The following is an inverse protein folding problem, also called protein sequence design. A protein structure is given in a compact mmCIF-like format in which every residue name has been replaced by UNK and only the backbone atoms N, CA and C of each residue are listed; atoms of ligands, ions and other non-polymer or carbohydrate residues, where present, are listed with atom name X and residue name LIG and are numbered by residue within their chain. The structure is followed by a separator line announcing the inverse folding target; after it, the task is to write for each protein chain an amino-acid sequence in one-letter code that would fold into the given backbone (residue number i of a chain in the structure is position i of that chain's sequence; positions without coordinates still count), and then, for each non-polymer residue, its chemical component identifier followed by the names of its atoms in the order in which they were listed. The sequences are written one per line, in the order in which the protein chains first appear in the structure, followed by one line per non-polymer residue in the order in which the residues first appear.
data_IF_678347281055
#
_entry.id   IF_678347281055
#
_cell.length_a   1.000
_cell.length_b   1.000
_cell.length_c   1.000
_cell.angle_alpha   90.00
_cell.angle_beta   90.00
_cell.angle_gamma   90.00
#
_symmetry.space_group_name_H-M   'P 1'
#
loop_
_entity.id
_entity.type
_entity.pdbx_description
1 polymer ?
#
# COMPACT_ATOMS: atom_id res chain seq x y z
N UNK A 1 -7.12 -4.96 14.80
CA UNK A 1 -6.24 -4.46 13.11
C UNK A 1 -7.33 -4.36 12.56
N UNK A 2 -6.71 -3.60 11.45
CA UNK A 2 -8.05 -3.05 10.01
C UNK A 2 -8.46 -4.17 9.23
N UNK A 3 -8.00 -5.15 9.16
CA UNK A 3 -8.48 -6.14 7.95
C UNK A 3 -9.60 -6.89 9.17
N UNK A 4 -9.22 -7.45 10.13
CA UNK A 4 -10.36 -8.31 11.05
C UNK A 4 -11.43 -7.24 11.12
N UNK A 5 -11.38 -6.07 11.37
CA UNK A 5 -12.66 -4.66 11.72
C UNK A 5 -13.52 -4.75 10.33
N UNK A 6 -12.74 -4.88 9.38
CA UNK A 6 -13.56 -4.67 7.95
C UNK A 6 -13.81 -5.70 7.72
N UNK A 7 -13.31 -7.07 8.02
CA UNK A 7 -13.95 -8.65 7.69
C UNK A 7 -15.33 -8.67 8.60
N UNK A 8 -15.65 -8.86 10.06
CA UNK A 8 -16.31 -8.57 10.94
C UNK A 8 -17.44 -7.37 11.32
N UNK A 9 -17.43 -6.02 10.37
CA UNK A 9 -17.64 -5.32 10.25
C UNK A 9 -18.08 -4.65 11.68
N UNK A 10 -16.62 -4.44 12.38
CA UNK A 10 -16.94 -3.79 13.93
C UNK A 10 -16.76 -2.76 13.62
N UNK A 11 -17.36 -2.09 14.88
CA UNK A 11 -17.65 -0.29 14.96
C UNK A 11 -16.33 0.03 14.82
N UNK A 12 -15.15 -0.30 15.23
CA UNK A 12 -13.95 0.24 15.13
C UNK A 12 -13.38 0.10 13.74
N UNK A 13 -14.07 0.99 12.63
CA UNK A 13 -13.61 0.00 11.02
C UNK A 13 -12.91 1.46 10.67
N UNK A 14 -13.39 2.50 11.59
CA UNK A 14 -13.28 4.10 10.57
C UNK A 14 -11.50 4.62 11.54
N UNK A 15 -11.57 3.95 13.28
CA UNK A 15 -10.37 4.02 13.64
C UNK A 15 -9.41 3.52 13.51
N UNK A 16 -9.62 2.37 13.00
CA UNK A 16 -8.45 1.32 12.46
C UNK A 16 -8.01 1.65 10.67
N UNK A 17 -8.56 2.03 10.07
CA UNK A 17 -8.27 2.42 9.01
C UNK A 17 -7.48 3.54 9.24
N UNK A 18 -8.48 4.51 9.86
CA UNK A 18 -7.37 5.50 10.01
C UNK A 18 -6.12 6.01 10.73
N UNK A 19 -5.66 5.18 11.80
CA UNK A 19 -4.26 4.31 11.97
C UNK A 19 -3.57 3.84 11.02
N UNK A 20 -4.07 2.65 10.22
CA UNK A 20 -3.26 1.83 9.09
C UNK A 20 -2.89 3.18 7.94
N UNK A 21 -3.56 4.20 7.68
CA UNK A 21 -3.96 4.87 6.82
C UNK A 21 -2.47 5.83 7.33
N UNK A 22 -2.12 6.79 8.58
CA UNK A 22 -1.02 7.26 9.52
C UNK A 22 0.87 6.35 8.79
N UNK A 23 -0.05 4.88 8.46
CA UNK A 23 1.63 4.43 8.08
C UNK A 23 2.00 5.16 6.91
N UNK A 24 1.39 5.20 6.02
CA UNK A 24 1.94 5.88 4.75
C UNK A 24 2.48 7.40 5.10
N UNK A 25 2.09 8.43 5.83
CA UNK A 25 2.57 9.62 5.58
C UNK A 25 3.66 9.15 6.76
N UNK A 26 3.84 8.27 7.72
CA UNK A 26 5.18 8.15 8.34
C UNK A 26 6.01 7.56 8.02
N UNK A 27 5.93 6.78 6.91
CA UNK A 27 6.99 6.27 5.52
C UNK A 27 7.31 6.90 4.34
N UNK A 28 6.70 8.17 4.52
CA UNK A 28 7.02 9.23 3.66
C UNK A 28 7.91 9.97 4.20
N UNK A 29 7.81 10.38 5.60
CA UNK A 29 8.15 11.31 6.79
C UNK A 29 9.76 10.22 6.93
N UNK A 30 9.95 9.42 6.83
CA UNK A 30 11.44 8.80 7.25
C UNK A 30 12.49 8.68 5.84
N UNK A 31 11.60 9.25 5.15
CA UNK A 31 12.94 9.59 3.44
C UNK A 31 12.97 10.92 3.65
N UNK A 32 12.85 11.95 4.23
CA UNK A 32 12.39 13.24 4.08
C UNK A 32 14.28 13.77 4.34
N UNK A 33 14.96 13.34 5.62
CA UNK A 33 16.19 13.47 5.65
C UNK A 33 17.12 13.17 4.16
N UNK A 34 16.63 12.44 3.47
CA UNK A 34 17.78 11.84 2.41
C UNK A 34 17.25 12.40 1.08
N UNK A 35 16.03 12.30 0.83
CA UNK A 35 15.34 12.54 -0.36
C UNK A 35 14.63 13.66 -0.26
N UNK A 36 14.14 14.46 0.73
CA UNK A 36 13.41 16.34 0.90
C UNK A 36 11.77 15.50 0.68
N UNK A 37 11.10 16.84 0.45
CA UNK A 37 9.65 16.86 0.18
C UNK A 37 8.77 16.31 -0.59
N UNK A 38 9.87 16.08 -2.08
CA UNK A 38 9.20 15.93 -3.26
C UNK A 38 8.65 14.13 -2.84
N UNK A 39 9.80 13.85 -2.57
CA UNK A 39 9.86 12.26 -2.28
C UNK A 39 8.71 11.53 -1.10
N UNK A 40 8.94 12.17 -0.14
CA UNK A 40 8.06 11.93 1.17
C UNK A 40 6.69 12.28 0.96
N UNK A 41 6.24 13.43 -0.41
CA UNK A 41 4.87 13.59 -0.90
C UNK A 41 4.73 12.34 -1.92
N UNK A 42 5.12 12.20 -2.42
CA UNK A 42 4.98 10.50 -3.65
C UNK A 42 5.14 9.41 -3.09
N UNK A 43 5.97 9.11 -2.01
CA UNK A 43 6.07 7.60 -1.22
C UNK A 43 4.93 7.79 -0.71
N UNK A 44 4.20 8.94 0.37
CA UNK A 44 3.10 8.75 1.00
C UNK A 44 1.77 8.53 0.29
N UNK A 45 1.74 9.11 -1.14
CA UNK A 45 0.89 9.00 -1.85
C UNK A 45 0.40 7.25 -2.55
N UNK A 46 1.64 7.13 -2.70
CA UNK A 46 1.77 5.51 -3.29
C UNK A 46 1.38 4.65 -2.24
N UNK A 47 2.08 4.69 -1.24
CA UNK A 47 1.38 3.89 0.00
C UNK A 47 0.43 3.93 0.22
N UNK A 48 -0.12 5.07 0.49
CA UNK A 48 -2.03 5.70 0.70
C UNK A 48 -2.91 4.59 -0.27
N UNK A 49 -2.49 4.86 -1.33
CA UNK A 49 -2.86 4.16 -2.36
C UNK A 49 -3.27 2.73 -2.38
N UNK A 50 -2.01 2.14 -1.86
CA UNK A 50 -1.87 0.79 -2.00
C UNK A 50 -2.79 0.08 -0.91
N UNK A 51 -2.52 1.35 0.65
CA UNK A 51 -3.37 0.42 1.56
C UNK A 51 -4.74 0.54 1.29
N UNK A 52 -5.32 1.42 0.55
CA UNK A 52 -6.49 1.74 0.08
C UNK A 52 -7.20 0.74 -0.66
N UNK A 53 -6.76 0.48 -1.77
CA UNK A 53 -6.68 -1.09 -2.71
C UNK A 53 -6.77 -2.25 -1.68
N UNK A 54 -5.68 -2.17 -0.76
CA UNK A 54 -5.95 -3.60 -0.28
C UNK A 54 -7.35 -3.70 0.71
N UNK A 55 -7.24 -2.72 1.40
CA UNK A 55 -8.71 -2.57 1.59
C UNK A 55 -9.87 -2.95 1.02
N UNK A 56 -10.09 -1.95 0.12
CA UNK A 56 -11.01 -2.38 -0.71
C UNK A 56 -10.95 -3.74 -1.71
N UNK A 57 -10.21 -4.72 -1.69
CA UNK A 57 -9.74 -6.17 -1.90
C UNK A 57 -10.33 -7.04 -1.15
N UNK A 58 -10.11 -6.76 0.08
CA UNK A 58 -10.67 -7.24 1.15
C UNK A 58 -11.94 -7.19 1.18
N UNK A 59 -12.72 -6.09 1.95
CA UNK A 59 -14.18 -6.27 0.77
C UNK A 59 -14.50 -6.40 -0.29
N UNK A 60 -14.56 -6.31 -1.20
CA UNK A 60 -14.84 -7.42 -2.26
C UNK A 60 -14.39 -8.67 -1.96
N UNK A 61 -13.56 -9.15 -1.40
CA UNK A 61 -13.37 -10.97 -1.44
C UNK A 61 -14.15 -11.13 -0.17
N UNK A 62 -14.87 -10.17 0.96
CA UNK A 62 -15.72 -10.64 2.16
C UNK A 62 -16.96 -10.59 1.46
N UNK A 63 -16.97 -9.62 0.33
CA UNK A 63 -18.81 -9.64 -0.38
C UNK A 63 -19.34 -10.76 -1.73
N UNK A 64 -18.06 -11.60 -1.68
CA UNK A 64 -17.82 -12.67 -3.01
C UNK A 64 -17.87 -12.33 -3.82
N UNK A 65 -17.60 -10.72 -4.39
CA UNK A 65 -17.15 -10.69 -5.59
C UNK A 65 -15.95 -11.00 -5.94
N UNK A 66 -16.18 -11.97 -6.63
CA UNK A 66 -14.67 -12.44 -7.45
C UNK A 66 -14.12 -11.83 -8.76
N UNK A 67 -15.18 -11.21 -9.83
CA UNK A 67 -14.75 -10.48 -10.81
C UNK A 67 -13.96 -8.94 -10.19
N UNK A 68 -14.60 -8.08 -9.29
CA UNK A 68 -14.21 -7.34 -8.62
C UNK A 68 -12.98 -7.07 -8.05
N UNK A 69 -12.73 -8.39 -7.11
CA UNK A 69 -11.69 -8.79 -6.03
C UNK A 69 -10.41 -8.83 -7.44
N UNK A 70 -10.31 -9.54 -8.70
CA UNK A 70 -9.00 -9.52 -9.46
C UNK A 70 -9.04 -8.91 -10.25
N UNK A 71 -9.86 -7.76 -10.43
CA UNK A 71 -9.85 -6.62 -10.96
C UNK A 71 -8.78 -5.43 -9.83
N UNK A 72 -9.52 -5.26 -8.73
CA UNK A 72 -8.57 -4.85 -7.65
C UNK A 72 -7.04 -5.10 -7.44
N UNK A 73 -6.87 -6.46 -7.37
CA UNK A 73 -5.90 -7.15 -7.47
C UNK A 73 -4.61 -6.75 -8.06
N UNK A 74 -4.89 -7.01 -9.73
CA UNK A 74 -4.15 -6.78 -10.55
C UNK A 74 -4.12 -4.75 -10.31
N UNK A 75 -4.69 -4.04 -10.19
CA UNK A 75 -4.51 -2.87 -9.33
C UNK A 75 -3.41 -2.20 -8.11
N UNK A 76 -3.85 -3.47 -7.72
CA UNK A 76 -2.77 -3.79 -6.51
C UNK A 76 -1.23 -3.94 -6.47
N UNK A 77 -1.22 -4.98 -7.48
CA UNK A 77 0.41 -5.13 -7.91
C UNK A 77 1.39 -4.09 -8.88
N UNK A 78 -0.30 -3.74 -10.10
CA UNK A 78 0.45 -2.38 -10.62
C UNK A 78 1.01 -1.17 -9.59
N UNK A 79 0.07 -0.91 -8.26
CA UNK A 79 0.70 0.43 -7.41
C UNK A 79 2.05 -0.48 -6.80
N UNK A 80 2.06 -1.46 -6.67
CA UNK A 80 3.38 -2.63 -6.17
C UNK A 80 4.44 -1.83 -6.95
N UNK A 81 4.13 -2.19 -8.38
CA UNK A 81 5.33 -1.56 -9.82
C UNK A 81 5.97 -0.25 -9.28
N UNK A 82 4.27 0.57 -9.22
CA UNK A 82 4.83 1.73 -9.22
C UNK A 82 5.62 2.31 -8.35
N UNK A 83 5.55 1.57 -6.37
CA UNK A 83 6.21 2.08 -5.61
C UNK A 83 7.70 1.34 -6.03
N UNK A 84 7.72 0.47 -6.29
CA UNK A 84 9.34 -0.18 -6.71
C UNK A 84 9.96 0.74 -7.51
N UNK A 85 9.39 0.92 -8.91
CA UNK A 85 9.93 1.76 -9.84
C UNK A 85 10.38 3.28 -8.80
N UNK A 86 9.17 3.92 -8.01
CA UNK A 86 9.91 5.12 -7.44
C UNK A 86 10.68 4.99 -6.95
N UNK A 87 11.10 4.09 -5.50
CA UNK A 87 12.22 3.52 -4.62
C UNK A 87 13.17 3.66 -5.43
N UNK A 88 13.53 2.50 -6.63
CA UNK A 88 14.68 2.47 -7.57
C UNK A 88 15.13 3.99 -7.89
N UNK A 89 14.46 4.57 -8.53
CA UNK A 89 14.61 6.10 -9.40
C UNK A 89 15.32 6.77 -8.01
N UNK A 90 14.89 6.72 -6.86
CA UNK A 90 15.27 7.50 -5.85
C UNK A 90 17.37 7.06 -5.06
N UNK A 91 16.92 5.77 -5.29
CA UNK A 91 18.19 4.90 -4.58
C UNK A 91 18.53 3.97 -5.56
N UNK A 92 19.81 4.02 -6.63
CA UNK A 92 20.70 3.85 -7.11
C UNK A 92 21.01 2.37 -6.37
N UNK A 93 21.15 2.03 -5.40
CA UNK A 93 21.38 0.91 -4.28
C UNK A 93 20.36 -0.20 -3.99
N UNK A 94 19.23 0.48 -4.63
CA UNK A 94 18.16 -0.83 -4.56
C UNK A 94 18.60 -1.77 -5.68
N UNK A 95 18.32 -3.10 -5.57
CA UNK A 95 18.36 -3.87 -6.53
C UNK A 95 16.95 -4.16 -7.06
N UNK A 96 16.34 -3.50 -7.99
CA UNK A 96 15.16 -3.75 -8.09
C UNK A 96 14.17 -4.83 -8.73
N UNK A 97 15.22 -5.82 -9.03
CA UNK A 97 14.44 -7.16 -9.00
C UNK A 97 14.65 -8.12 -8.19
N UNK A 98 15.44 -7.96 -7.11
CA UNK A 98 15.41 -8.40 -5.99
C UNK A 98 14.26 -8.19 -4.61
N UNK A 99 14.07 -6.82 -4.92
CA UNK A 99 13.51 -5.71 -4.19
C UNK A 99 11.83 -6.00 -4.69
N UNK A 100 11.91 -6.20 -6.41
CA UNK A 100 10.28 -6.82 -6.48
C UNK A 100 10.19 -8.08 -6.40
N UNK A 101 10.71 -8.93 -5.70
CA UNK A 101 10.25 -10.12 -5.56
C UNK A 101 10.24 -10.47 -3.66
N UNK A 102 10.28 -9.71 -3.08
CA UNK A 102 10.45 -9.37 -1.58
C UNK A 102 9.00 -8.91 -1.33
N UNK A 103 9.18 -8.15 -2.21
CA UNK A 103 7.58 -6.64 -2.54
C UNK A 103 6.46 -8.09 -2.97
N UNK A 104 6.24 -8.96 -3.58
CA UNK A 104 5.98 -9.72 -4.13
C UNK A 104 5.31 -11.15 -3.46
N UNK A 105 6.25 -11.29 -2.18
CA UNK A 105 6.29 -12.24 -1.39
C UNK A 105 5.22 -12.06 -0.51
N UNK A 106 4.96 -10.47 -0.02
CA UNK A 106 4.16 -9.73 0.77
C UNK A 106 3.08 -9.54 0.32
N UNK A 107 2.66 -9.74 -1.26
CA UNK A 107 1.20 -9.50 -1.02
C UNK A 107 0.33 -10.49 -1.14
#
# INVERSE_FOLDING_TARGET
MAIISIVFNLPDVNVTVGRLLQNATHMGLSLEPFYGEDAVKKYSALIKDHLVIAADLVKAAKAGNQNAAAAIEKKWYANGDEIIEFLNSINPYIDKEEFRKMFYEHL
#
